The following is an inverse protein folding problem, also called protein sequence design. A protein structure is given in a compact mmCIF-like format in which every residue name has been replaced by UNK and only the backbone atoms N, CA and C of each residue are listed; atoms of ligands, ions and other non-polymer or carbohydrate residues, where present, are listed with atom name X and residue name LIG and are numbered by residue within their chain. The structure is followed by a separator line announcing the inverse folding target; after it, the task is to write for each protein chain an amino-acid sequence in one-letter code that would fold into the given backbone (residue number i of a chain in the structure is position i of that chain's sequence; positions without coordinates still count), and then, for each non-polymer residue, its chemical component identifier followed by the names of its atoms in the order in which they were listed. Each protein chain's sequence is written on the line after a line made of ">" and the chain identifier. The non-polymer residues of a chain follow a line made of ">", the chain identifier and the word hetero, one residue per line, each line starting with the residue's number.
data_IF_376548051407
#
_entry.id   IF_376548051407
#
_cell.length_a   1.000
_cell.length_b   1.000
_cell.length_c   1.000
_cell.angle_alpha   90.00
_cell.angle_beta   90.00
_cell.angle_gamma   90.00
#
_symmetry.space_group_name_H-M   'P 1'
#
loop_
_entity.id
_entity.type
_entity.pdbx_description
1 polymer ?
#
# COMPACT_ATOMS: atom_id res chain seq x y z
N UNK A 1 42.02 -1.86 9.44
CA UNK A 1 41.05 -1.05 8.25
C UNK A 1 39.93 -1.90 7.83
N UNK A 2 38.96 -0.64 8.37
CA UNK A 2 37.67 -0.58 7.89
C UNK A 2 36.70 -1.76 8.28
N UNK A 3 35.95 -1.70 9.32
CA UNK A 3 34.46 -2.57 9.16
C UNK A 3 33.35 -1.38 8.60
N UNK A 4 33.30 -1.82 7.54
CA UNK A 4 32.69 -0.94 6.62
C UNK A 4 31.25 -2.04 7.27
N UNK A 5 30.29 -1.40 8.20
CA UNK A 5 28.93 -2.00 8.26
C UNK A 5 28.65 -3.04 6.79
N UNK A 6 28.35 -3.99 6.33
CA UNK A 6 27.77 -4.45 5.48
C UNK A 6 26.37 -4.44 5.43
N UNK A 7 25.88 -3.80 4.37
CA UNK A 7 24.61 -3.37 4.07
C UNK A 7 24.06 -5.05 4.06
N UNK A 8 22.89 -5.38 4.98
CA UNK A 8 22.09 -6.45 5.42
C UNK A 8 20.89 -6.54 4.28
N UNK A 9 20.93 -7.96 3.90
CA UNK A 9 19.65 -8.14 2.69
C UNK A 9 18.52 -8.09 3.61
N UNK A 10 17.37 -6.97 2.75
CA UNK A 10 16.40 -7.06 2.39
C UNK A 10 15.22 -8.64 2.81
N UNK A 11 15.74 -9.79 2.81
CA UNK A 11 15.16 -10.68 2.47
C UNK A 11 14.67 -11.05 3.65
N UNK A 12 13.52 -11.53 3.92
CA UNK A 12 11.95 -11.99 4.61
C UNK A 12 11.55 -13.12 4.85
N UNK A 13 12.59 -14.27 3.84
CA UNK A 13 12.26 -15.79 3.60
C UNK A 13 10.81 -15.82 3.31
N UNK A 14 10.16 -15.24 2.48
CA UNK A 14 9.03 -15.13 1.57
C UNK A 14 9.87 -15.09 0.19
N UNK A 15 9.49 -16.53 -0.42
CA UNK A 15 9.94 -16.73 -2.01
C UNK A 15 8.71 -16.81 -3.06
N UNK A 16 7.96 -15.17 -2.88
CA UNK A 16 6.68 -15.66 -4.13
C UNK A 16 7.06 -14.50 -4.90
N UNK A 17 7.16 -14.84 -6.16
CA UNK A 17 7.34 -13.43 -7.36
C UNK A 17 5.95 -13.10 -7.58
N UNK A 18 5.77 -11.93 -7.93
CA UNK A 18 4.75 -11.11 -8.65
C UNK A 18 3.79 -12.27 -9.71
N UNK A 19 2.90 -11.76 -10.43
CA UNK A 19 2.25 -12.64 -11.23
C UNK A 19 3.09 -12.45 -12.41
N UNK A 20 3.47 -11.28 -12.24
CA UNK A 20 4.73 -10.91 -13.63
C UNK A 20 5.59 -11.47 -13.40
N UNK A 21 6.18 -12.46 -12.48
CA UNK A 21 7.20 -12.67 -12.26
C UNK A 21 8.56 -12.17 -12.33
N UNK A 22 8.28 -11.00 -11.94
CA UNK A 22 9.28 -9.68 -12.06
C UNK A 22 10.20 -8.96 -10.23
N UNK A 23 9.13 -9.27 -9.47
CA UNK A 23 10.10 -8.91 -8.48
C UNK A 23 9.21 -9.78 -7.24
N UNK A 24 9.80 -10.15 -6.20
CA UNK A 24 9.53 -11.22 -5.01
C UNK A 24 8.78 -9.99 -4.01
N UNK A 25 7.15 -10.95 -3.51
CA UNK A 25 6.18 -10.20 -2.90
C UNK A 25 6.68 -9.70 -1.60
N UNK A 26 8.09 -10.53 -1.35
CA UNK A 26 8.28 -10.25 0.10
C UNK A 26 9.32 -9.09 0.26
N UNK A 27 10.70 -9.17 -0.55
CA UNK A 27 11.35 -8.56 -0.32
C UNK A 27 11.79 -7.28 -1.74
N UNK A 28 10.81 -7.40 -2.17
CA UNK A 28 10.75 -6.46 -3.95
C UNK A 28 11.81 -6.27 -4.73
N UNK A 29 12.69 -7.48 -4.41
CA UNK A 29 13.85 -7.43 -5.20
C UNK A 29 13.80 -8.29 -6.41
N UNK A 30 14.26 -8.15 -8.06
CA UNK A 30 13.86 -8.66 -9.09
C UNK A 30 14.66 -9.97 -8.94
N UNK A 31 14.26 -11.30 -9.60
CA UNK A 31 14.88 -12.73 -9.76
C UNK A 31 16.76 -12.07 -10.04
N UNK A 32 17.20 -11.24 -10.75
CA UNK A 32 18.62 -10.89 -10.62
C UNK A 32 19.07 -10.39 -9.85
N UNK A 33 18.26 -9.78 -9.61
CA UNK A 33 19.20 -9.16 -7.49
C UNK A 33 18.92 -9.85 -6.37
N UNK A 34 18.12 -10.93 -6.75
CA UNK A 34 18.45 -12.03 -5.79
C UNK A 34 19.52 -12.98 -5.90
N UNK A 35 19.63 -13.57 -7.19
CA UNK A 35 20.71 -14.32 -7.64
C UNK A 35 22.59 -14.00 -7.37
N UNK A 36 22.15 -12.00 -7.76
CA UNK A 36 23.55 -11.52 -7.56
C UNK A 36 23.58 -10.97 -6.11
N UNK A 37 23.02 -10.88 -5.48
CA UNK A 37 23.21 -10.01 -3.87
C UNK A 37 24.68 -10.35 -3.06
N UNK A 38 24.86 -11.54 -2.82
CA UNK A 38 26.32 -11.92 -2.07
C UNK A 38 27.28 -11.44 -3.06
N UNK A 39 27.46 -11.15 -4.19
CA UNK A 39 28.29 -10.93 -5.64
C UNK A 39 28.33 -9.09 -5.07
N UNK A 40 27.64 -8.28 -4.78
CA UNK A 40 27.31 -6.74 -5.17
C UNK A 40 27.97 -6.07 -4.01
N UNK A 41 28.53 -4.97 -4.28
CA UNK A 41 29.41 -4.24 -3.71
C UNK A 41 28.43 -3.36 -2.82
N UNK A 42 28.80 -2.82 -1.92
CA UNK A 42 28.04 -1.98 -0.71
C UNK A 42 27.33 -1.01 -1.40
N UNK A 43 27.98 -0.40 -2.23
CA UNK A 43 27.20 0.90 -3.08
C UNK A 43 26.53 0.21 -4.03
N UNK A 44 26.10 -0.88 -4.57
CA UNK A 44 25.19 -1.26 -5.33
C UNK A 44 23.94 -2.13 -4.63
N UNK A 45 24.44 -2.56 -3.32
CA UNK A 45 23.29 -2.40 -2.20
C UNK A 45 22.49 -1.59 -1.79
N UNK A 46 23.34 -0.72 -1.75
CA UNK A 46 22.20 0.32 -0.78
C UNK A 46 21.54 1.15 -2.52
N UNK A 47 22.14 1.11 -3.67
CA UNK A 47 21.14 1.21 -4.56
C UNK A 47 20.15 0.60 -4.79
N UNK A 48 20.13 -1.02 -4.45
CA UNK A 48 18.82 -1.18 -4.91
C UNK A 48 18.05 -1.49 -3.78
N UNK A 49 18.33 -1.38 -1.96
CA UNK A 49 17.33 -0.68 -1.02
C UNK A 49 17.02 0.31 -1.49
N UNK A 50 17.57 1.59 -1.65
CA UNK A 50 16.87 2.62 -2.05
C UNK A 50 15.75 2.77 -2.99
N UNK A 51 15.78 1.92 -4.14
CA UNK A 51 14.57 1.57 -4.55
C UNK A 51 13.08 0.73 -4.70
N UNK A 52 13.90 -0.20 -3.19
CA UNK A 52 12.25 -0.93 -2.86
C UNK A 52 11.62 -0.21 -1.71
N UNK A 53 11.29 0.71 -1.48
CA UNK A 53 9.90 1.85 -1.43
C UNK A 53 9.11 1.94 -2.32
N UNK A 54 9.73 2.83 -3.59
CA UNK A 54 8.95 2.84 -4.30
C UNK A 54 8.43 1.46 -5.26
N UNK A 55 9.37 0.36 -5.06
CA UNK A 55 8.53 -0.92 -5.48
C UNK A 55 7.49 -1.17 -4.66
N UNK A 56 7.94 -1.11 -3.55
CA UNK A 56 6.80 -1.58 -2.21
C UNK A 56 5.17 -0.50 -2.82
N UNK A 57 4.93 0.35 -2.94
CA UNK A 57 3.96 1.13 -3.58
C UNK A 57 3.45 0.52 -4.99
N UNK A 58 4.07 0.26 -6.09
CA UNK A 58 3.48 -0.31 -7.14
C UNK A 58 3.62 -1.85 -6.80
N UNK A 59 3.71 -2.48 -5.95
CA UNK A 59 3.72 -4.09 -5.87
C UNK A 59 2.34 -4.36 -4.60
N UNK A 60 2.35 -3.31 -3.62
CA UNK A 60 1.11 -3.44 -2.20
C UNK A 60 0.16 -2.82 -3.20
N UNK A 61 0.05 -1.85 -4.40
CA UNK A 61 -0.78 -0.97 -4.35
C UNK A 61 -1.10 0.14 -3.58
N UNK A 62 -0.06 0.97 -3.46
CA UNK A 62 -0.09 2.31 -2.73
C UNK A 62 -1.89 2.45 -2.25
N UNK A 63 -2.44 2.24 -1.01
CA UNK A 63 -3.72 2.63 -0.46
C UNK A 63 -3.97 4.27 -0.79
N UNK A 64 -4.93 4.58 -1.08
CA UNK A 64 -5.49 5.74 -1.64
C UNK A 64 -5.40 6.44 -0.30
N UNK A 65 -4.89 7.19 0.02
CA UNK A 65 -4.50 7.90 0.87
C UNK A 65 -6.22 8.79 1.20
N UNK A 66 -6.37 8.77 2.73
CA UNK A 66 -7.58 8.92 3.17
C UNK A 66 -7.87 10.72 2.83
N UNK A 67 -8.93 10.96 1.46
CA UNK A 67 -9.09 11.96 1.23
C UNK A 67 -9.94 12.66 2.07
N UNK A 68 -9.75 13.42 2.62
CA UNK A 68 -10.72 14.13 3.75
C UNK A 68 -12.27 14.84 2.84
N UNK A 69 -13.32 14.36 3.06
CA UNK A 69 -14.32 14.85 2.73
C UNK A 69 -15.84 15.28 3.72
N UNK A 70 -16.34 16.25 3.23
CA UNK A 70 -17.54 16.57 3.89
C UNK A 70 -18.62 16.03 3.46
N UNK A 71 -19.54 15.85 4.50
CA UNK A 71 -20.70 14.90 4.07
C UNK A 71 -21.86 15.53 3.63
N UNK A 72 -22.31 15.56 2.73
CA UNK A 72 -23.49 16.37 2.02
C UNK A 72 -24.83 16.00 2.96
N UNK A 73 -25.00 15.03 3.42
CA UNK A 73 -26.03 15.14 4.33
C UNK A 73 -25.85 15.73 5.94
N UNK A 74 -24.95 15.78 6.48
CA UNK A 74 -24.74 16.35 7.74
C UNK A 74 -23.32 17.14 7.81
N UNK A 75 -22.98 17.56 6.99
CA UNK A 75 -21.57 18.76 6.92
C UNK A 75 -20.51 17.87 7.71
N UNK A 76 -20.44 17.20 8.67
CA UNK A 76 -19.30 16.56 9.41
C UNK A 76 -18.06 16.08 8.12
N UNK A 77 -17.01 16.46 8.61
CA UNK A 77 -15.88 15.68 8.13
C UNK A 77 -15.57 14.43 8.19
N UNK A 78 -15.04 13.46 7.60
CA UNK A 78 -14.88 12.61 7.52
C UNK A 78 -13.54 12.41 6.18
N UNK A 79 -12.91 10.68 6.25
CA UNK A 79 -11.75 10.04 5.92
C UNK A 79 -12.72 9.50 4.87
N UNK A 80 -11.83 9.42 3.40
CA UNK A 80 -12.56 8.37 2.66
C UNK A 80 -11.26 7.80 2.01
N UNK A 81 -11.23 6.90 2.20
CA UNK A 81 -9.93 6.24 1.71
C UNK A 81 -9.77 4.55 2.24
N UNK A 82 -8.40 4.01 2.01
CA UNK A 82 -8.05 2.47 2.14
C UNK A 82 -6.88 2.94 3.61
N UNK A 83 -7.24 3.82 4.37
CA UNK A 83 -6.66 3.98 5.63
C UNK A 83 -7.32 3.93 6.73
N UNK A 84 -7.71 2.24 6.78
CA UNK A 84 -8.04 2.15 8.59
C UNK A 84 -7.27 1.58 9.32
N UNK A 85 -7.19 1.20 10.77
CA UNK A 85 -6.75 0.84 11.56
C UNK A 85 -6.47 -0.50 11.28
N UNK A 86 -7.74 -1.73 10.17
CA UNK A 86 -7.47 -3.09 9.70
C UNK A 86 -7.54 -3.23 8.30
N UNK A 87 -6.89 -1.71 8.18
CA UNK A 87 -6.01 -1.95 6.23
C UNK A 87 -7.24 -2.18 5.10
N UNK A 88 -8.76 -1.91 5.61
CA UNK A 88 -9.95 -1.89 4.54
C UNK A 88 -10.59 -0.59 4.45
N UNK A 89 -11.43 -0.78 3.18
CA UNK A 89 -12.06 0.72 2.89
C UNK A 89 -13.32 0.31 4.08
N UNK A 90 -13.72 1.35 4.88
CA UNK A 90 -14.64 1.10 5.68
C UNK A 90 -16.07 1.09 4.57
N UNK A 91 -16.41 1.90 3.69
CA UNK A 91 -17.56 1.90 2.69
C UNK A 91 -17.27 0.51 2.13
N UNK A 92 -16.89 -0.62 2.10
CA UNK A 92 -16.62 -1.90 1.44
C UNK A 92 -17.65 -3.01 2.30
N UNK A 93 -18.28 -2.48 3.54
CA UNK A 93 -18.63 -2.95 4.46
C UNK A 93 -20.20 -2.60 4.65
N UNK A 94 -20.93 -1.46 3.90
CA UNK A 94 -22.01 -1.08 3.17
C UNK A 94 -22.28 -1.69 2.35
N UNK A 95 -23.64 -2.43 2.07
CA UNK A 95 -24.81 -2.39 0.75
C UNK A 95 -24.32 -1.29 -0.02
N UNK A 96 -24.25 -1.56 -1.46
CA UNK A 96 -24.45 -0.70 -2.53
C UNK A 96 -26.08 0.23 -2.53
N UNK A 97 -26.01 1.35 -1.89
CA UNK A 97 -26.94 2.51 -1.90
C UNK A 97 -27.14 2.91 -2.98
N UNK A 98 -28.82 3.50 -3.58
CA UNK A 98 -29.07 3.79 -5.06
C UNK A 98 -28.44 5.58 -4.83
N UNK A 99 -27.91 5.45 -5.82
CA UNK A 99 -27.71 7.37 -5.41
C UNK A 99 -29.18 7.93 -5.24
N UNK A 100 -28.53 8.96 -3.57
CA UNK A 100 -29.50 9.56 -3.41
C UNK A 100 -29.30 10.88 -4.33
N UNK A 101 -30.54 11.36 -4.60
CA UNK A 101 -30.38 12.80 -5.42
C UNK A 101 -29.77 13.82 -4.82
N UNK A 102 -28.67 14.58 -5.12
CA UNK A 102 -27.86 15.62 -5.04
C UNK A 102 -26.15 15.34 -3.98
N UNK A 103 -26.75 13.85 -3.63
CA UNK A 103 -25.49 14.00 -2.79
C UNK A 103 -24.34 13.51 -3.31
N UNK A 104 -23.10 13.65 -2.85
CA UNK A 104 -21.94 13.63 -3.83
C UNK A 104 -20.93 12.91 -2.85
N UNK A 105 -21.05 13.11 -1.64
CA UNK A 105 -19.76 12.08 -0.04
C UNK A 105 -20.84 12.06 0.73
N UNK A 106 -20.89 10.65 1.29
CA UNK A 106 -21.68 10.75 2.70
C UNK A 106 -20.80 9.83 3.73
N UNK A 107 -21.08 10.18 5.44
CA UNK A 107 -19.87 9.88 5.81
C UNK A 107 -20.06 8.25 6.42
N UNK A 108 -19.56 7.84 7.26
CA UNK A 108 -19.76 5.80 7.47
C UNK A 108 -21.26 5.95 8.18
N UNK A 109 -22.04 7.12 9.21
CA UNK A 109 -22.79 7.16 10.00
C UNK A 109 -24.01 7.39 8.80
N UNK A 110 -23.65 8.53 7.72
CA UNK A 110 -24.99 8.76 7.14
C UNK A 110 -24.74 8.01 5.50
N UNK A 111 -24.25 6.86 5.44
CA UNK A 111 -24.10 5.94 4.80
C UNK A 111 -25.45 4.91 5.27
N UNK A 112 -24.45 4.30 6.46
CA UNK A 112 -25.37 3.31 7.24
C UNK A 112 -27.09 3.61 6.99
N UNK A 113 -27.27 4.90 7.26
CA UNK A 113 -28.56 5.13 7.23
C UNK A 113 -29.74 5.26 6.06
N UNK A 114 -28.57 5.53 4.95
CA UNK A 114 -28.81 5.03 3.83
C UNK A 114 -28.91 4.14 2.87
N UNK A 115 -28.13 2.40 3.72
CA UNK A 115 -28.26 1.11 3.58
C UNK A 115 -29.08 0.41 4.20
N UNK A 116 -30.35 1.07 4.87
CA UNK A 116 -31.24 0.58 5.42
C UNK A 116 -32.29 0.48 5.03
#
# INVERSE_FOLDING_TARGET
>A
MSTVAAIASPCMKVCTLDPSGRVCLGCLRTAEEIAGWAGFSDSRRAKVIATLPERHRIVTGAKTPLATRKCSNCGIEFGCGAEGPEGACWCTRYPPVAPVEGATCLCPACLAHAAS
#
